data_IF_178013101657
#
_entry.id   IF_178013101657
#
_cell.length_a   1.000
_cell.length_b   1.000
_cell.length_c   1.000
_cell.angle_alpha   90.00
_cell.angle_beta   90.00
_cell.angle_gamma   90.00
#
_symmetry.space_group_name_H-M   'P 1'
#
loop_
_entity.id
_entity.type
_entity.pdbx_description
1 polymer ?
#
# COMPACT_ATOMS: atom_id res chain seq x y z
N UNK A 1 -7.80 -19.68 -5.79
CA UNK A 1 -6.70 -18.71 -4.97
C UNK A 1 -7.21 -18.46 -3.20
N UNK A 2 -6.37 -19.00 -2.64
CA UNK A 2 -6.70 -17.93 -1.10
C UNK A 2 -6.71 -16.50 -1.10
N UNK A 3 -7.74 -15.85 -1.15
CA UNK A 3 -8.11 -14.46 -1.04
C UNK A 3 -7.34 -14.17 0.07
N UNK A 4 -6.55 -13.91 1.02
CA UNK A 4 -6.40 -13.14 1.88
C UNK A 4 -7.45 -12.56 2.63
N UNK A 5 -8.00 -13.07 3.56
CA UNK A 5 -9.05 -12.20 4.02
C UNK A 5 -8.50 -10.89 4.88
N UNK A 6 -8.31 -9.84 3.65
CA UNK A 6 -7.97 -8.20 4.41
C UNK A 6 -9.59 -8.15 4.82
N UNK A 7 -9.81 -7.94 6.05
CA UNK A 7 -10.36 -7.10 6.59
C UNK A 7 -10.64 -5.74 6.33
N UNK A 8 -11.61 -5.28 6.16
CA UNK A 8 -12.33 -4.10 5.02
C UNK A 8 -13.46 -3.33 5.92
N UNK A 9 -12.90 -2.83 7.09
CA UNK A 9 -13.94 -1.66 7.77
C UNK A 9 -14.58 -0.93 6.72
N UNK A 10 -15.58 -1.17 5.99
CA UNK A 10 -16.35 0.11 4.82
C UNK A 10 -17.51 0.65 5.53
N UNK A 11 -17.50 1.93 5.83
CA UNK A 11 -18.50 2.58 6.15
C UNK A 11 -19.89 2.48 5.17
N UNK A 12 -21.04 2.07 4.89
CA UNK A 12 -21.94 2.52 4.05
C UNK A 12 -23.28 3.52 4.45
N UNK A 13 -23.91 4.27 4.09
CA UNK A 13 -25.21 4.41 4.24
C UNK A 13 -26.14 3.67 3.63
N UNK A 14 -26.64 2.75 4.61
CA UNK A 14 -27.81 1.57 4.20
C UNK A 14 -28.96 2.29 3.84
N UNK A 15 -29.10 3.25 4.64
CA UNK A 15 -30.55 3.78 3.24
C UNK A 15 -30.27 4.30 2.34
N UNK A 16 -29.29 4.13 1.70
CA UNK A 16 -29.45 5.08 0.27
C UNK A 16 -28.99 3.22 -1.07
N UNK A 17 -28.81 1.98 0.01
CA UNK A 17 -28.22 1.20 -1.14
C UNK A 17 -28.49 -0.08 -1.09
N UNK A 18 -29.16 -1.03 -2.01
CA UNK A 18 -29.64 -1.85 -1.44
C UNK A 18 -28.19 -3.22 -1.18
N UNK A 19 -28.55 -4.51 -0.59
CA UNK A 19 -27.40 -5.45 -0.68
C UNK A 19 -26.53 -5.98 -1.76
N UNK A 20 -27.10 -5.71 -2.39
CA UNK A 20 -25.96 -5.93 -3.65
C UNK A 20 -25.45 -4.92 -4.24
N UNK A 21 -25.83 -3.72 -4.60
CA UNK A 21 -24.88 -2.39 -4.49
C UNK A 21 -24.09 -2.38 -3.83
N UNK A 22 -24.05 -3.03 -2.43
CA UNK A 22 -23.17 -2.64 -1.30
C UNK A 22 -21.61 -4.17 -1.53
N UNK A 23 -22.47 -5.25 -1.94
CA UNK A 23 -21.30 -6.09 -2.38
C UNK A 23 -20.58 -5.80 -3.74
N UNK A 24 -21.29 -5.11 -4.59
CA UNK A 24 -20.21 -4.76 -5.81
C UNK A 24 -19.36 -3.56 -5.33
N UNK A 25 -20.09 -3.00 -4.78
CA UNK A 25 -18.74 -1.73 -4.19
C UNK A 25 -17.87 -2.18 -3.51
N UNK A 26 -17.91 -2.78 -2.87
CA UNK A 26 -16.77 -4.20 -1.65
C UNK A 26 -16.23 -4.78 -2.98
N UNK A 27 -16.42 -5.44 -3.69
CA UNK A 27 -15.84 -5.95 -4.65
C UNK A 27 -14.98 -5.01 -5.84
N UNK A 28 -15.55 -3.98 -6.28
CA UNK A 28 -14.74 -3.20 -6.91
C UNK A 28 -13.60 -2.57 -5.92
N UNK A 29 -14.08 -2.04 -4.96
CA UNK A 29 -12.85 -1.27 -3.40
C UNK A 29 -11.58 -2.82 -3.43
N UNK A 30 -12.15 -4.23 -3.37
CA UNK A 30 -11.12 -4.93 -3.22
C UNK A 30 -10.38 -5.14 -4.40
N UNK A 31 -11.02 -5.14 -5.99
CA UNK A 31 -10.09 -5.17 -7.10
C UNK A 31 -9.15 -3.66 -7.15
N UNK A 32 -9.31 -2.68 -7.06
CA UNK A 32 -8.53 -1.60 -6.77
C UNK A 32 -7.56 -1.51 -5.86
N UNK A 33 -7.96 -1.66 -4.94
CA UNK A 33 -6.88 -1.67 -3.38
C UNK A 33 -5.44 -2.97 -4.06
N UNK A 34 -6.22 -3.93 -4.80
CA UNK A 34 -5.48 -5.50 -5.23
C UNK A 34 -4.45 -4.32 -6.33
N UNK A 35 -4.71 -3.86 -7.20
CA UNK A 35 -4.29 -2.97 -8.08
C UNK A 35 -3.30 -2.01 -7.41
N UNK A 36 -3.68 -0.99 -6.87
CA UNK A 36 -2.58 -0.15 -5.97
C UNK A 36 -1.69 -0.66 -5.54
N UNK A 37 -2.14 -1.19 -4.47
CA UNK A 37 -0.88 -1.46 -2.97
C UNK A 37 -0.03 -2.52 -3.56
N UNK A 38 0.17 -2.56 -5.01
CA UNK A 38 1.56 -3.41 -5.95
C UNK A 38 2.37 -3.29 -5.26
N UNK A 39 3.55 -3.45 -5.40
CA UNK A 39 4.77 -3.61 -4.88
C UNK A 39 5.57 -2.63 -5.73
N UNK A 40 5.05 -2.68 -7.16
CA UNK A 40 5.50 -2.04 -8.70
C UNK A 40 5.07 -0.84 -8.15
N UNK A 41 3.95 -0.44 -7.58
CA UNK A 41 3.47 0.98 -7.70
C UNK A 41 3.63 1.90 -6.38
N UNK A 42 4.12 0.64 -5.18
CA UNK A 42 4.35 1.11 -3.78
C UNK A 42 6.08 1.94 -4.15
N UNK A 43 6.84 1.42 -4.75
CA UNK A 43 7.98 1.88 -5.07
C UNK A 43 8.46 2.46 -6.02
N UNK A 44 7.31 3.08 -6.62
CA UNK A 44 7.38 4.45 -7.88
C UNK A 44 6.98 5.89 -7.00
N UNK A 45 5.81 5.30 -5.66
CA UNK A 45 4.84 6.31 -5.37
C UNK A 45 6.22 6.95 -3.87
N UNK A 46 7.25 5.82 -3.79
CA UNK A 46 8.31 6.51 -2.86
C UNK A 46 9.64 6.63 -3.04
N UNK A 47 10.12 7.23 -2.17
CA UNK A 47 11.57 7.51 -2.08
C UNK A 47 12.19 6.69 -0.36
N UNK A 48 13.65 6.71 -0.93
CA UNK A 48 14.32 5.71 0.71
C UNK A 48 14.99 7.04 1.01
N UNK A 49 15.06 7.80 2.35
CA UNK A 49 15.98 8.76 3.14
C UNK A 49 16.75 8.07 3.71
N UNK A 50 17.69 7.91 3.47
CA UNK A 50 18.57 7.49 4.34
C UNK A 50 19.87 8.50 5.01
N UNK A 51 19.89 8.98 5.96
CA UNK A 51 20.31 10.59 6.70
C UNK A 51 21.61 9.49 7.43
N UNK A 52 22.01 8.37 7.80
CA UNK A 52 23.53 8.01 8.29
C UNK A 52 24.13 7.58 6.63
N UNK A 53 23.86 7.84 5.74
CA UNK A 53 24.50 7.57 4.32
C UNK A 53 24.72 9.17 3.76
N UNK A 54 23.75 10.50 3.99
CA UNK A 54 23.35 11.70 3.45
C UNK A 54 23.18 11.41 2.31
N UNK A 55 21.80 9.99 1.95
CA UNK A 55 21.46 10.16 0.63
C UNK A 55 20.16 9.54 0.50
N UNK A 56 19.84 9.67 -0.62
CA UNK A 56 18.32 9.91 -1.27
C UNK A 56 17.82 8.66 -2.38
N UNK A 57 17.09 7.94 -2.24
CA UNK A 57 17.48 6.45 -3.73
C UNK A 57 15.83 6.45 -3.63
N UNK A 58 15.36 6.58 -5.50
CA UNK A 58 14.56 5.85 -5.81
C UNK A 58 14.73 4.94 -6.27
N UNK A 59 15.31 3.83 -6.20
CA UNK A 59 15.70 3.00 -6.94
C UNK A 59 14.90 1.67 -6.66
N UNK A 60 13.79 1.30 -7.22
CA UNK A 60 12.84 0.06 -6.45
C UNK A 60 14.02 -0.70 -6.07
N UNK A 61 14.97 -1.57 -6.13
CA UNK A 61 15.69 -2.37 -5.89
C UNK A 61 15.73 -2.09 -4.17
N UNK A 62 16.67 -0.88 -3.87
CA UNK A 62 16.79 -0.29 -2.87
C UNK A 62 15.44 -0.06 -1.52
N UNK A 63 14.29 0.22 -1.94
CA UNK A 63 13.04 0.20 -1.81
C UNK A 63 13.05 -0.92 -1.59
N UNK A 64 12.43 -1.85 -2.41
CA UNK A 64 11.96 -3.22 -2.11
C UNK A 64 13.18 -3.98 -0.88
N UNK A 65 14.40 -3.48 -0.84
CA UNK A 65 14.85 -4.57 -0.07
C UNK A 65 14.45 -3.51 1.29
N UNK A 66 14.92 -2.12 1.39
CA UNK A 66 14.53 -1.89 2.62
C UNK A 66 13.25 -2.40 3.49
N UNK A 67 11.89 -2.31 2.27
CA UNK A 67 10.64 -2.30 3.19
C UNK A 67 10.98 -4.32 3.36
N UNK A 68 11.39 -5.04 3.16
CA UNK A 68 11.90 -6.55 3.29
C UNK A 68 12.14 -6.87 4.81
N UNK A 69 13.37 -5.74 5.35
CA UNK A 69 14.03 -5.89 6.25
C UNK A 69 13.29 -6.42 7.49
N UNK A 70 13.43 -7.30 8.28
CA UNK A 70 12.79 -7.57 9.75
C UNK A 70 13.20 -6.39 10.32
N UNK A 71 14.01 -5.83 10.43
CA UNK A 71 14.04 -4.94 11.39
C UNK A 71 14.86 -3.25 10.90
N UNK A 72 13.82 -2.42 11.39
CA UNK A 72 14.10 -1.12 10.99
C UNK A 72 15.51 -0.43 11.20
N UNK A 73 16.17 0.49 10.55
CA UNK A 73 16.97 0.95 11.08
C UNK A 73 17.24 2.57 10.97
N UNK A 74 18.10 2.79 12.24
CA UNK A 74 17.41 4.17 12.75
C UNK A 74 17.64 4.97 11.41
N UNK A 75 16.93 6.18 12.15
CA UNK A 75 17.56 7.66 10.81
C UNK A 75 17.68 6.87 9.27
N UNK A 76 16.69 5.82 8.89
CA UNK A 76 16.10 5.78 7.24
C UNK A 76 14.59 6.06 7.01
N UNK A 77 13.95 6.73 6.53
CA UNK A 77 12.83 6.80 6.29
C UNK A 77 12.38 6.29 4.92
N UNK A 78 10.95 5.98 4.85
CA UNK A 78 10.67 5.71 3.51
C UNK A 78 9.37 7.44 3.13
N UNK A 79 9.75 7.58 2.31
CA UNK A 79 8.88 9.19 2.26
C UNK A 79 8.19 8.81 0.83
N UNK A 80 6.90 9.27 0.79
CA UNK A 80 6.07 9.13 0.02
C UNK A 80 5.50 10.45 -0.46
N UNK A 81 6.13 10.32 -2.08
CA UNK A 81 6.13 11.78 -3.20
C UNK A 81 5.00 12.47 -3.16
N UNK A 82 3.50 11.90 -2.95
CA UNK A 82 2.70 12.45 -3.15
C UNK A 82 1.95 13.27 -2.29
#
# INVERSE_FOLDING_TARGET
>A
MNKSNRDLLVLFKQELMTPQAIEHEVSWLHELLFNVERMENFVKAHELIDLNRYKITNTAFDIKKNVRRKKDQPFVFLNNKN
#
